data_IF_256675071551
#
_entry.id   IF_256675071551
#
_cell.length_a   1.000
_cell.length_b   1.000
_cell.length_c   1.000
_cell.angle_alpha   90.00
_cell.angle_beta   90.00
_cell.angle_gamma   90.00
#
_symmetry.space_group_name_H-M   'P 1'
#
loop_
_entity.id
_entity.type
_entity.pdbx_description
1 polymer ?
#
# COMPACT_ATOMS: atom_id res chain seq x y z
N UNK A 1 -14.32 -54.06 -23.64
CA UNK A 1 -14.49 -53.25 -22.64
C UNK A 1 -13.44 -51.97 -22.96
N UNK A 2 -13.73 -50.73 -23.93
CA UNK A 2 -12.65 -49.80 -23.77
C UNK A 2 -13.14 -48.50 -22.80
N UNK A 3 -11.57 -48.31 -21.94
CA UNK A 3 -11.67 -46.98 -21.03
C UNK A 3 -12.67 -46.10 -21.82
N UNK A 4 -13.57 -45.46 -20.85
CA UNK A 4 -14.23 -44.08 -21.40
C UNK A 4 -12.75 -43.29 -20.84
N UNK A 5 -13.09 -41.98 -21.95
CA UNK A 5 -11.51 -40.94 -21.32
C UNK A 5 -12.51 -40.22 -20.50
N UNK A 6 -11.67 -39.80 -19.30
CA UNK A 6 -12.12 -39.34 -18.35
C UNK A 6 -12.35 -37.90 -19.00
N UNK A 7 -13.50 -36.99 -18.57
CA UNK A 7 -14.37 -35.88 -18.64
C UNK A 7 -12.77 -34.73 -18.87
N UNK A 8 -13.12 -33.99 -19.82
CA UNK A 8 -12.14 -32.30 -19.62
C UNK A 8 -12.53 -32.00 -18.70
N UNK A 9 -12.27 -31.71 -17.30
CA UNK A 9 -12.65 -30.72 -16.28
C UNK A 9 -11.95 -29.76 -17.68
N UNK A 10 -13.13 -28.44 -17.37
CA UNK A 10 -13.41 -27.66 -18.94
C UNK A 10 -12.30 -26.51 -17.44
N UNK A 11 -10.71 -26.58 -18.07
CA UNK A 11 -10.36 -25.47 -17.94
C UNK A 11 -10.78 -23.97 -17.60
N UNK A 12 -11.76 -23.60 -16.69
CA UNK A 12 -12.78 -22.27 -16.79
C UNK A 12 -11.03 -21.35 -16.65
N UNK A 13 -11.55 -20.29 -17.69
CA UNK A 13 -10.11 -19.57 -17.86
C UNK A 13 -10.05 -18.74 -16.56
N UNK A 14 -9.10 -18.37 -16.07
CA UNK A 14 -8.96 -18.14 -14.83
C UNK A 14 -9.65 -16.44 -14.92
N UNK A 15 -10.43 -16.10 -13.94
CA UNK A 15 -11.41 -15.36 -13.70
C UNK A 15 -10.55 -13.90 -13.57
N UNK A 16 -10.40 -12.89 -14.85
CA UNK A 16 -9.52 -12.02 -14.73
C UNK A 16 -9.76 -10.78 -14.05
N UNK A 17 -8.65 -10.86 -12.91
CA UNK A 17 -8.83 -9.96 -12.00
C UNK A 17 -9.09 -8.00 -12.27
N UNK A 18 -10.07 -7.86 -12.16
CA UNK A 18 -10.42 -6.15 -13.25
C UNK A 18 -10.93 -5.53 -12.01
N UNK A 19 -10.50 -4.30 -12.32
CA UNK A 19 -10.76 -2.84 -11.21
C UNK A 19 -12.47 -2.86 -11.13
N UNK A 20 -13.53 -3.07 -10.14
CA UNK A 20 -14.65 -3.04 -9.97
C UNK A 20 -15.06 -2.19 -9.35
N UNK A 21 -16.50 -1.55 -9.35
CA UNK A 21 -16.87 -0.45 -8.13
C UNK A 21 -17.02 -1.01 -7.08
N UNK A 22 -16.93 -2.13 -6.54
CA UNK A 22 -16.88 -1.92 -4.98
C UNK A 22 -15.09 -1.97 -4.28
N UNK A 23 -14.14 -2.01 -5.91
CA UNK A 23 -12.84 -1.63 -5.32
C UNK A 23 -12.54 -0.11 -4.85
N UNK A 24 -13.22 0.37 -6.57
CA UNK A 24 -13.02 1.80 -6.17
C UNK A 24 -14.05 2.76 -5.21
N UNK A 25 -14.57 2.01 -4.18
CA UNK A 25 -15.33 2.41 -2.90
C UNK A 25 -15.00 1.80 -2.00
N UNK A 26 -13.97 0.73 -1.71
CA UNK A 26 -13.23 0.16 -1.07
C UNK A 26 -11.59 1.74 -1.20
N UNK A 27 -11.39 1.62 -1.96
CA UNK A 27 -10.03 2.89 -2.29
C UNK A 27 -10.77 4.30 -1.73
N UNK A 28 -11.91 5.04 -1.93
CA UNK A 28 -12.56 6.02 -1.40
C UNK A 28 -12.55 5.77 -0.16
N UNK A 29 -13.50 4.95 0.20
CA UNK A 29 -13.18 4.72 2.14
C UNK A 29 -12.41 4.37 2.64
N UNK A 30 -10.45 3.90 2.04
CA UNK A 30 -9.69 3.67 2.67
C UNK A 30 -8.96 5.16 3.41
N UNK A 31 -8.88 6.01 1.21
CA UNK A 31 -8.85 7.38 1.68
C UNK A 31 -9.34 8.27 2.51
N UNK A 32 -10.47 7.80 2.65
CA UNK A 32 -11.33 9.32 4.28
C UNK A 32 -10.87 8.59 5.26
N UNK A 33 -10.51 6.97 5.28
CA UNK A 33 -9.74 6.99 7.40
C UNK A 33 -8.67 7.32 6.67
N UNK A 34 -7.98 6.97 5.74
CA UNK A 34 -6.66 8.05 5.85
C UNK A 34 -6.69 9.39 6.47
N UNK A 35 -7.27 10.12 5.69
CA UNK A 35 -7.51 11.13 6.13
C UNK A 35 -7.98 11.79 7.68
N UNK A 36 -8.80 11.12 7.89
CA UNK A 36 -9.93 10.99 8.91
C UNK A 36 -9.14 10.74 10.18
N UNK A 37 -7.47 9.95 10.41
CA UNK A 37 -7.06 9.38 11.35
C UNK A 37 -5.86 9.77 11.42
N UNK A 38 -4.89 10.09 10.36
CA UNK A 38 -3.68 10.28 9.95
C UNK A 38 -3.23 10.93 9.56
N UNK A 39 -4.26 12.13 9.54
CA UNK A 39 -3.60 13.72 8.64
C UNK A 39 -3.72 14.68 10.20
N UNK A 40 -2.06 14.97 10.31
CA UNK A 40 -1.69 15.82 11.13
C UNK A 40 -2.40 17.14 11.63
N UNK A 41 -3.61 17.26 11.96
CA UNK A 41 -4.26 18.14 12.28
C UNK A 41 -3.41 19.87 12.85
N UNK A 42 -4.15 20.77 12.77
CA UNK A 42 -3.86 22.03 13.39
C UNK A 42 -3.13 22.02 15.05
N UNK A 43 -3.15 20.88 15.63
CA UNK A 43 -2.52 21.01 16.98
C UNK A 43 -1.23 20.79 16.94
N UNK A 44 -0.37 20.16 16.12
CA UNK A 44 1.02 20.52 16.10
C UNK A 44 1.65 22.26 15.78
N UNK A 45 1.79 22.90 16.34
CA UNK A 45 2.17 24.40 16.35
C UNK A 45 2.90 24.61 15.41
N UNK A 46 3.16 25.36 14.91
CA UNK A 46 4.10 26.11 13.63
C UNK A 46 4.57 24.49 12.60
N UNK A 47 4.05 23.70 12.40
CA UNK A 47 4.54 22.92 10.96
C UNK A 47 4.29 24.26 10.13
N UNK A 48 6.17 23.99 9.03
CA UNK A 48 6.21 24.61 8.29
C UNK A 48 4.98 23.97 6.86
N UNK A 49 4.64 24.73 5.81
CA UNK A 49 3.35 24.62 5.26
C UNK A 49 3.70 23.25 4.28
N UNK A 50 5.44 22.94 4.17
CA UNK A 50 5.84 21.61 3.42
C UNK A 50 5.87 20.08 4.46
N UNK A 51 5.56 20.51 5.75
CA UNK A 51 5.07 19.22 6.59
C UNK A 51 3.63 18.90 6.65
N UNK A 52 2.74 20.38 6.57
CA UNK A 52 1.39 19.87 6.39
C UNK A 52 1.11 18.91 4.94
N UNK A 53 1.60 19.36 3.49
CA UNK A 53 1.70 19.00 2.80
C UNK A 53 1.99 17.55 2.77
N UNK A 54 3.52 16.98 3.72
CA UNK A 54 4.39 16.01 3.37
C UNK A 54 2.99 14.93 4.23
N UNK A 55 2.34 15.55 5.14
CA UNK A 55 1.32 14.73 6.25
C UNK A 55 0.14 14.47 5.87
N UNK A 56 -0.44 15.29 5.16
CA UNK A 56 -2.02 15.14 3.57
C UNK A 56 -1.23 14.01 2.87
N UNK A 57 -0.35 14.15 2.47
CA UNK A 57 0.44 13.38 1.08
C UNK A 57 0.38 11.61 1.69
N UNK A 58 1.31 11.69 3.08
CA UNK A 58 1.26 10.52 4.08
C UNK A 58 -0.13 10.02 4.28
N UNK A 59 -0.51 10.93 4.65
CA UNK A 59 -2.32 10.29 5.23
C UNK A 59 -3.42 9.58 3.57
N UNK A 60 -3.11 10.46 2.77
CA UNK A 60 -3.46 9.77 1.78
C UNK A 60 -2.83 8.22 1.14
N UNK A 61 -1.66 8.19 1.33
CA UNK A 61 -1.04 6.73 0.74
C UNK A 61 -1.58 5.75 1.55
N UNK A 62 -1.29 6.34 3.17
CA UNK A 62 -1.65 5.37 3.94
C UNK A 62 -3.52 4.30 3.96
N UNK A 63 -3.93 6.12 3.39
CA UNK A 63 -5.47 5.81 3.07
C UNK A 63 -6.10 4.63 2.15
N UNK A 64 -4.98 4.79 1.45
CA UNK A 64 -4.80 4.15 -0.43
C UNK A 64 -4.59 2.65 0.21
N UNK A 65 -3.23 2.66 0.62
CA UNK A 65 -3.20 1.01 1.31
C UNK A 65 -4.21 0.43 2.48
N UNK A 66 -4.42 1.33 3.08
CA UNK A 66 -5.62 0.19 4.39
C UNK A 66 -6.69 -0.66 3.39
N UNK A 67 -7.23 -0.76 2.06
CA UNK A 67 -8.41 -1.75 1.50
C UNK A 67 -7.32 -2.57 1.31
N UNK A 68 -6.03 -2.55 1.00
CA UNK A 68 -4.96 -3.54 0.21
C UNK A 68 -5.07 -5.19 0.37
N UNK A 69 -5.13 -5.33 1.92
CA UNK A 69 -5.28 -6.75 2.31
C UNK A 69 -6.95 -7.42 2.23
N UNK A 70 -8.05 -6.78 2.90
CA UNK A 70 -9.45 -7.16 2.10
C UNK A 70 -9.23 -7.20 0.32
N UNK A 71 -8.52 -6.82 -0.33
CA UNK A 71 -8.57 -6.86 -1.91
C UNK A 71 -7.66 -7.83 -2.28
N UNK A 72 -6.85 -8.17 -1.50
CA UNK A 72 -5.83 -9.37 -1.83
C UNK A 72 -6.27 -10.72 -1.16
N UNK A 73 -6.76 -10.72 0.09
CA UNK A 73 -7.00 -11.75 0.67
C UNK A 73 -8.25 -12.15 -0.12
N UNK A 74 -9.38 -10.79 -0.08
CA UNK A 74 -10.46 -11.84 -1.03
C UNK A 74 -10.39 -12.48 -2.00
N UNK A 75 -9.11 -11.69 -3.38
CA UNK A 75 -9.10 -12.48 -4.20
C UNK A 75 -8.87 -13.71 -4.18
N UNK A 76 -7.67 -13.93 -3.59
CA UNK A 76 -7.06 -15.15 -2.58
C UNK A 76 -8.02 -16.23 -2.84
N UNK A 77 -9.20 -16.03 -1.49
CA UNK A 77 -10.25 -16.81 -1.17
C UNK A 77 -10.73 -17.73 -2.72
N UNK A 78 -11.12 -16.63 -3.54
CA UNK A 78 -11.72 -17.20 -4.22
C UNK A 78 -10.98 -17.65 -5.71
N UNK A 79 -10.04 -18.62 -5.16
CA UNK A 79 -9.18 -19.12 -6.39
C UNK A 79 -8.77 -18.05 -7.14
N UNK A 80 -8.57 -17.39 -7.53
CA UNK A 80 -7.56 -15.83 -8.01
C UNK A 80 -5.91 -16.57 -7.85
N UNK A 81 -5.41 -15.80 -9.31
CA UNK A 81 -3.98 -15.71 -9.31
C UNK A 81 -2.83 -15.97 -8.06
N UNK A 82 -1.62 -16.37 -8.18
CA UNK A 82 -0.93 -16.37 -7.16
C UNK A 82 -0.89 -15.06 -7.09
N UNK A 83 -0.26 -14.60 -5.92
CA UNK A 83 0.11 -13.02 -5.26
C UNK A 83 1.25 -12.96 -5.67
N UNK A 84 1.75 -12.37 -6.61
CA UNK A 84 2.71 -11.63 -7.08
C UNK A 84 3.60 -10.52 -6.10
N UNK A 85 4.61 -10.37 -6.64
CA UNK A 85 5.26 -9.40 -5.62
C UNK A 85 4.76 -7.78 -5.39
N UNK A 86 4.27 -7.58 -6.08
CA UNK A 86 3.25 -5.86 -6.09
C UNK A 86 2.21 -6.32 -4.91
N UNK A 87 1.68 -7.49 -5.77
CA UNK A 87 0.36 -7.97 -4.74
C UNK A 87 1.20 -7.93 -3.47
N UNK A 88 2.36 -8.72 -2.85
CA UNK A 88 2.74 -8.95 -1.52
C UNK A 88 3.08 -7.37 -1.07
N UNK A 89 3.69 -6.29 -1.76
CA UNK A 89 4.01 -5.14 -1.04
C UNK A 89 2.56 -4.09 -0.64
N UNK A 90 2.04 -4.39 -1.86
CA UNK A 90 0.29 -3.57 -1.19
C UNK A 90 -0.13 -4.77 0.13
N UNK A 91 -0.38 -5.81 0.27
CA UNK A 91 -0.99 -6.24 1.44
C UNK A 91 0.11 -6.21 2.50
N UNK A 92 1.91 -6.05 2.46
CA UNK A 92 2.13 -5.86 3.99
C UNK A 92 2.17 -4.41 4.09
N UNK A 93 2.07 -3.52 3.03
CA UNK A 93 1.40 -2.05 3.65
C UNK A 93 0.42 -1.66 4.12
N UNK A 94 -0.23 -2.45 3.50
CA UNK A 94 -1.91 -2.25 4.07
C UNK A 94 -2.10 -3.37 5.79
N UNK A 95 -1.55 -3.81 5.63
CA UNK A 95 -1.70 -4.43 6.73
C UNK A 95 -0.86 -3.95 7.97
N UNK A 96 0.07 -3.09 7.91
CA UNK A 96 1.08 -2.50 8.90
C UNK A 96 0.00 -0.73 8.51
N UNK A 97 -0.45 -0.32 7.59
CA UNK A 97 -1.31 0.71 7.92
C UNK A 97 -3.04 0.30 8.74
N UNK A 98 -3.00 -0.83 8.99
CA UNK A 98 -4.30 -1.18 9.55
C UNK A 98 -3.41 -1.90 10.75
N UNK A 99 -2.77 -1.97 11.05
CA UNK A 99 -2.41 -2.38 12.65
C UNK A 99 -1.54 -0.88 13.00
N UNK A 100 -1.13 0.10 12.61
CA UNK A 100 -1.44 1.33 13.09
C UNK A 100 -2.65 2.33 13.38
N UNK A 101 -3.68 1.50 12.75
CA UNK A 101 -5.01 2.37 12.89
C UNK A 101 -5.42 2.43 14.70
N UNK A 102 -5.59 1.30 15.55
CA UNK A 102 -5.87 1.83 16.41
C UNK A 102 -4.84 2.18 17.43
N UNK A 103 -3.54 2.54 17.57
CA UNK A 103 -2.39 3.65 18.37
C UNK A 103 -3.12 4.76 18.28
N UNK A 104 -3.22 5.26 16.68
CA UNK A 104 -3.36 6.78 16.09
C UNK A 104 -5.26 6.99 16.64
N UNK A 105 -6.05 5.85 16.50
CA UNK A 105 -7.28 6.37 17.11
C UNK A 105 -6.92 6.75 18.54
N UNK A 106 -6.29 6.04 19.59
CA UNK A 106 -6.03 6.07 20.62
C UNK A 106 -5.68 7.25 21.34
N UNK A 107 -4.69 7.79 20.39
CA UNK A 107 -4.07 8.96 20.40
C UNK A 107 -5.02 10.56 20.33
N UNK A 108 -5.99 10.33 19.59
CA UNK A 108 -6.73 11.16 19.32
C UNK A 108 -7.98 11.25 20.05
N UNK A 109 -8.84 9.79 20.33
CA UNK A 109 -9.41 9.81 21.20
C UNK A 109 -9.11 10.79 22.73
N UNK A 110 -7.86 10.19 23.13
CA UNK A 110 -7.87 10.13 24.65
C UNK A 110 -7.05 11.32 25.23
N UNK A 111 -6.22 11.69 24.05
CA UNK A 111 -5.56 13.03 24.12
C UNK A 111 -4.04 13.16 24.45
N UNK A 112 -3.54 11.96 24.72
CA UNK A 112 -2.40 11.58 25.07
C UNK A 112 -0.99 11.89 24.01
N UNK A 113 0.16 12.03 25.07
CA UNK A 113 1.28 12.09 24.41
C UNK A 113 1.55 11.28 23.19
N UNK A 114 2.20 11.66 21.94
CA UNK A 114 2.52 10.50 21.04
C UNK A 114 3.86 9.94 21.44
N UNK A 115 2.89 8.69 21.27
CA UNK A 115 4.12 7.48 21.10
C UNK A 115 4.95 7.17 20.13
N UNK A 116 5.75 8.31 19.93
CA UNK A 116 6.58 9.12 18.47
C UNK A 116 6.60 7.38 17.94
N UNK A 117 7.05 6.26 18.53
CA UNK A 117 7.46 5.26 17.60
C UNK A 117 6.48 4.81 16.61
N UNK A 118 4.84 4.83 16.97
CA UNK A 118 4.24 4.50 15.95
C UNK A 118 4.06 5.81 14.89
N UNK A 119 4.39 6.75 15.28
CA UNK A 119 4.26 7.97 13.97
C UNK A 119 5.84 7.37 13.19
N UNK A 120 7.12 7.31 13.79
CA UNK A 120 8.20 6.93 13.36
C UNK A 120 7.99 5.55 11.91
N UNK A 121 7.47 4.61 12.78
CA UNK A 121 7.51 3.55 11.86
C UNK A 121 6.47 3.71 10.17
N UNK A 122 5.47 4.57 10.76
CA UNK A 122 4.42 4.63 9.42
C UNK A 122 5.10 5.63 8.92
N UNK A 123 5.62 7.21 8.95
CA UNK A 123 6.09 8.21 8.31
C UNK A 123 7.71 7.93 7.83
N UNK A 124 8.47 6.90 8.45
CA UNK A 124 9.51 7.17 8.31
C UNK A 124 10.07 5.40 7.36
N UNK A 125 9.64 4.18 8.09
CA UNK A 125 10.27 3.32 7.84
C UNK A 125 9.61 2.81 6.71
N UNK A 126 7.78 3.09 6.75
CA UNK A 126 7.49 2.65 5.40
C UNK A 126 7.60 3.14 3.80
N UNK A 127 7.90 4.38 3.94
CA UNK A 127 8.51 5.20 2.64
C UNK A 127 9.76 4.74 2.36
N UNK A 128 10.66 4.08 3.63
CA UNK A 128 11.94 3.76 3.23
C UNK A 128 12.26 2.36 2.17
N UNK A 129 11.15 1.74 2.63
CA UNK A 129 10.77 -0.03 2.47
C UNK A 129 10.13 -0.31 1.13
N UNK A 130 9.62 1.00 0.75
CA UNK A 130 9.37 1.88 -0.94
C UNK A 130 10.25 1.66 -1.64
N UNK A 131 11.27 2.81 -0.97
CA UNK A 131 12.84 2.56 -1.87
C UNK A 131 12.97 1.47 -2.42
N UNK A 132 13.45 0.62 -1.18
CA UNK A 132 14.21 -0.57 -1.54
C UNK A 132 13.60 -1.42 -2.42
N UNK A 133 12.57 -1.63 -1.75
CA UNK A 133 11.04 -2.74 -2.77
C UNK A 133 11.44 -1.98 -4.33
N UNK A 134 10.98 -0.58 -4.88
CA UNK A 134 11.57 -0.24 -6.06
C UNK A 134 12.39 -0.67 -7.05
N UNK A 135 13.55 -0.34 -6.15
CA UNK A 135 14.97 -0.40 -6.56
C UNK A 135 15.57 -1.78 -6.81
N UNK A 136 15.11 -3.04 -5.89
CA UNK A 136 14.82 -3.94 -5.78
C UNK A 136 13.89 -5.24 -7.33
N UNK A 137 12.44 -4.43 -7.27
CA UNK A 137 11.80 -4.51 -8.54
C UNK A 137 12.90 -4.49 -9.91
N UNK A 138 13.20 -2.97 -9.98
CA UNK A 138 13.71 -2.14 -11.23
C UNK A 138 14.68 -3.34 -11.82
N UNK A 139 16.13 -3.55 -10.77
CA UNK A 139 17.11 -4.49 -11.04
C UNK A 139 16.47 -5.38 -10.90
N UNK A 140 15.39 -6.35 -10.79
CA UNK A 140 14.82 -7.85 -11.03
C UNK A 140 14.69 -7.53 -12.38
N UNK A 141 13.74 -6.31 -13.04
CA UNK A 141 13.67 -6.25 -14.15
C UNK A 141 11.64 -6.42 -14.81
N UNK A 142 11.48 -6.42 -12.58
CA UNK A 142 10.10 -6.67 -13.18
C UNK A 142 9.23 -5.18 -13.41
N UNK A 143 9.93 -3.98 -13.46
CA UNK A 143 8.90 -3.18 -13.66
C UNK A 143 8.52 -3.28 -15.43
N UNK A 144 9.25 -4.00 -16.43
CA UNK A 144 9.13 -3.97 -18.02
C UNK A 144 7.94 -4.32 -18.16
N UNK A 145 7.93 -4.94 -19.45
CA UNK A 145 6.35 -5.15 -20.45
C UNK A 145 5.29 -6.10 -19.73
N UNK A 146 5.76 -6.56 -18.74
CA UNK A 146 4.84 -7.43 -17.59
C UNK A 146 3.98 -6.99 -17.09
N UNK A 147 4.42 -5.80 -16.44
CA UNK A 147 3.65 -4.73 -15.57
C UNK A 147 2.37 -4.49 -16.55
N UNK A 148 2.21 -4.12 -17.89
CA UNK A 148 1.65 -3.19 -18.30
C UNK A 148 0.88 -4.57 -19.52
N UNK A 149 1.16 -5.51 -19.45
CA UNK A 149 0.92 -6.73 -20.15
C UNK A 149 -1.08 -6.92 -19.32
N UNK A 150 -1.79 -7.10 -20.23
CA UNK A 150 -3.17 -7.23 -20.14
C UNK A 150 -3.82 -8.21 -19.37
N UNK A 151 -2.52 -9.33 -19.15
CA UNK A 151 -2.54 -10.87 -18.52
C UNK A 151 -2.25 -10.38 -17.04
N UNK A 152 -1.75 -8.97 -16.59
CA UNK A 152 -1.43 -8.62 -15.34
C UNK A 152 -2.32 -8.42 -14.17
N UNK A 153 -2.61 -9.36 -13.14
CA UNK A 153 -3.40 -8.82 -12.55
C UNK A 153 -3.55 -7.62 -11.33
N UNK A 154 -4.71 -6.90 -11.32
CA UNK A 154 -4.88 -5.38 -10.83
C UNK A 154 -4.44 -5.28 -9.53
N UNK A 155 -4.17 -6.35 -8.93
CA UNK A 155 -3.62 -5.76 -7.71
C UNK A 155 -2.13 -5.92 -8.15
N UNK A 156 -1.71 -6.48 -8.93
CA UNK A 156 -0.29 -7.06 -9.05
C UNK A 156 -0.26 -4.79 -9.46
N UNK A 157 -0.44 -4.30 -10.58
CA UNK A 157 -0.35 -3.04 -10.63
C UNK A 157 -0.60 -2.19 -9.46
N UNK A 158 -1.65 -2.53 -8.98
CA UNK A 158 -1.96 -1.51 -8.02
C UNK A 158 -0.77 -1.70 -6.72
N UNK A 159 -0.11 -2.68 -6.49
CA UNK A 159 0.94 -2.62 -5.71
C UNK A 159 2.34 -1.59 -5.82
N UNK A 160 2.46 -2.27 -7.08
CA UNK A 160 3.67 -1.62 -7.77
C UNK A 160 3.42 0.34 -8.12
N UNK A 161 2.00 0.92 -8.36
CA UNK A 161 1.40 1.53 -8.44
C UNK A 161 1.79 2.62 -6.69
N UNK A 162 1.31 2.03 -5.38
CA UNK A 162 1.29 2.28 -4.03
C UNK A 162 2.79 2.47 -4.09
N UNK A 163 4.11 1.41 -4.24
CA UNK A 163 5.62 1.46 -4.56
C UNK A 163 5.85 2.65 -4.87
N UNK A 164 5.51 3.07 -5.87
CA UNK A 164 6.16 4.20 -6.66
C UNK A 164 5.73 5.50 -6.27
N UNK A 165 4.59 5.43 -5.82
CA UNK A 165 3.72 6.98 -4.71
C UNK A 165 4.29 6.69 -3.65
N UNK A 166 5.00 5.96 -2.57
CA UNK A 166 5.57 6.20 -1.57
C UNK A 166 6.94 6.55 -1.83
N UNK A 167 7.56 5.96 -2.85
CA UNK A 167 9.08 5.94 -3.23
C UNK A 167 9.47 7.58 -3.15
N UNK A 168 9.26 8.86 -4.35
CA UNK A 168 9.57 9.99 -3.43
C UNK A 168 9.49 10.21 -2.26
N UNK A 169 8.31 10.15 -1.38
CA UNK A 169 8.38 10.37 0.00
C UNK A 169 9.96 9.86 1.39
N UNK A 170 10.03 8.21 0.71
CA UNK A 170 11.12 7.76 1.13
C UNK A 170 12.72 8.33 0.92
N UNK A 171 12.86 8.74 -0.59
CA UNK A 171 13.65 9.50 -1.08
C UNK A 171 14.24 10.70 -0.47
N UNK A 172 12.87 11.85 -0.26
CA UNK A 172 13.11 13.28 0.65
C UNK A 172 13.15 12.61 1.98
N UNK A 173 13.08 11.44 2.65
CA UNK A 173 12.97 11.54 4.17
C UNK A 173 15.11 10.87 4.08
N UNK A 174 14.97 10.06 3.54
CA UNK A 174 16.28 9.59 3.08
C UNK A 174 17.45 11.16 3.06
N UNK A 175 16.67 11.97 1.99
CA UNK A 175 17.82 13.30 2.15
C UNK A 175 18.14 13.77 3.17
N UNK A 176 16.87 14.15 3.92
CA UNK A 176 16.41 15.38 4.84
C UNK A 176 17.47 14.53 5.90
N UNK A 177 17.50 13.07 6.61
CA UNK A 177 18.23 12.20 7.06
C UNK A 177 19.50 12.36 7.01
N UNK A 178 20.15 12.25 5.83
CA UNK A 178 21.61 12.44 5.57
C UNK A 178 22.35 14.25 5.43
N UNK A 179 21.11 15.07 5.52
CA UNK A 179 21.55 16.49 6.04
C UNK A 179 21.68 16.32 7.15
N UNK A 180 20.54 16.08 7.73
CA UNK A 180 20.51 16.89 9.09
C UNK A 180 21.72 16.09 9.82
N UNK A 181 22.55 14.49 9.56
CA UNK A 181 23.35 13.60 10.07
C UNK A 181 24.83 14.65 9.90
N UNK A 182 24.93 15.55 8.72
CA UNK A 182 26.40 15.69 8.70
C UNK A 182 26.58 17.36 8.52
N UNK A 183 25.49 18.26 9.05
CA UNK A 183 25.65 19.87 9.78
C UNK A 183 26.13 19.44 11.42
#
# INVERSE_FOLDING_TARGET
>A
MTPEPADHEADQPPRRDTFTIGRSLLLTAGVAVGLGVFYPGEETGRLLEVDRLLGLYNALLIGLAIPAPLMIIGQRRRAGPPIGPGGIFALMTGLGSLLMLPPVLVQRLVGGSPQNVSLFCLFYTLPLVSVWYLAAVLIAGQVGRSLFAPSTPWTERYGFFLAALWTPMGVWWLIRFYWDAFQ
#
